data_IF_959228290592
#
_entry.id   IF_959228290592
#
_cell.length_a   1.000
_cell.length_b   1.000
_cell.length_c   1.000
_cell.angle_alpha   90.00
_cell.angle_beta   90.00
_cell.angle_gamma   90.00
#
_symmetry.space_group_name_H-M   'P 1'
#
loop_
_entity.id
_entity.type
_entity.pdbx_description
1 polymer ?
#
# COMPACT_ATOMS: atom_id res chain seq x y z
N UNK A 1 23.85 -16.92 -2.54
CA UNK A 1 23.00 -15.85 -2.92
C UNK A 1 22.79 -15.95 -4.00
N UNK A 2 21.49 -15.96 -4.69
CA UNK A 2 20.99 -16.02 -5.95
C UNK A 2 20.91 -14.50 -6.31
N UNK A 3 21.15 -14.52 -7.80
CA UNK A 3 20.83 -13.21 -8.99
C UNK A 3 19.84 -12.13 -7.97
N UNK A 4 18.70 -12.82 -7.45
CA UNK A 4 17.67 -11.61 -7.56
C UNK A 4 18.07 -11.24 -6.02
N UNK A 5 18.25 -12.01 -4.98
CA UNK A 5 18.76 -11.41 -3.60
C UNK A 5 20.08 -10.09 -3.58
N UNK A 6 21.14 -10.68 -4.71
CA UNK A 6 21.78 -9.87 -4.92
C UNK A 6 20.93 -8.03 -5.75
N UNK A 7 20.13 -8.45 -6.50
CA UNK A 7 19.64 -7.18 -7.05
C UNK A 7 18.91 -6.25 -5.73
N UNK A 8 17.95 -6.93 -5.54
CA UNK A 8 17.26 -6.56 -4.50
C UNK A 8 18.26 -6.08 -2.64
N UNK A 9 19.33 -6.33 -2.69
CA UNK A 9 20.41 -5.98 -1.52
C UNK A 9 20.93 -4.86 -2.31
N UNK A 10 21.49 -5.02 -3.75
CA UNK A 10 21.63 -3.73 -4.31
C UNK A 10 20.80 -2.63 -4.87
N UNK A 11 19.60 -3.00 -4.31
CA UNK A 11 18.83 -1.67 -4.87
C UNK A 11 18.39 -0.64 -3.97
N UNK A 12 19.39 -0.39 -3.10
CA UNK A 12 19.44 0.45 -2.14
C UNK A 12 18.05 1.31 -1.28
N UNK A 13 16.92 0.03 -1.11
CA UNK A 13 15.83 0.18 -0.66
C UNK A 13 15.78 -0.03 0.52
N UNK A 14 15.21 1.25 1.03
CA UNK A 14 15.04 1.25 2.48
C UNK A 14 13.53 0.74 3.07
N UNK A 15 12.99 0.52 3.52
CA UNK A 15 11.36 -0.09 3.73
C UNK A 15 11.09 0.64 5.01
N UNK A 16 10.22 1.44 5.31
CA UNK A 16 9.97 2.04 6.65
C UNK A 16 8.16 1.58 6.18
N UNK A 17 7.85 1.38 7.65
CA UNK A 17 6.58 1.14 7.94
C UNK A 17 5.78 2.38 7.49
N UNK A 18 4.95 2.94 6.78
CA UNK A 18 3.99 3.55 6.48
C UNK A 18 2.89 3.37 7.57
N UNK A 19 2.29 2.26 6.98
CA UNK A 19 0.87 1.91 7.86
C UNK A 19 0.40 1.07 8.76
N UNK A 20 0.43 0.36 9.81
CA UNK A 20 -0.45 -0.71 10.23
C UNK A 20 -1.40 -0.21 11.04
N UNK A 21 -2.53 -0.09 10.13
CA UNK A 21 -4.50 0.14 10.96
C UNK A 21 -5.22 -1.07 10.39
N UNK A 22 -6.27 -1.08 11.19
CA UNK A 22 -7.41 -2.06 11.45
C UNK A 22 -8.37 -0.63 11.27
N UNK A 23 -9.65 -0.89 10.31
CA UNK A 23 -10.39 0.20 10.13
C UNK A 23 -11.67 -0.66 10.48
N UNK A 24 -12.67 -0.10 11.31
CA UNK A 24 -14.00 -0.53 11.44
C UNK A 24 -15.15 0.15 11.23
N UNK A 25 -14.99 1.33 10.57
CA UNK A 25 -15.88 2.40 9.89
C UNK A 25 -15.35 2.63 8.80
N UNK A 26 -16.20 3.66 8.02
CA UNK A 26 -16.10 4.41 6.86
C UNK A 26 -15.01 4.96 7.14
N UNK A 27 -13.92 4.89 5.97
CA UNK A 27 -12.49 5.10 5.75
C UNK A 27 -12.26 5.30 4.86
N UNK A 28 -11.36 6.90 4.24
CA UNK A 28 -10.52 6.69 2.59
C UNK A 28 -9.07 7.24 3.13
N UNK A 29 -8.13 6.95 2.69
CA UNK A 29 -6.66 6.78 2.97
C UNK A 29 -6.22 7.59 1.01
N UNK A 30 -5.54 8.87 1.31
CA UNK A 30 -4.86 9.17 -0.22
C UNK A 30 -3.32 9.58 -0.10
N UNK A 31 -2.52 8.71 -0.48
CA UNK A 31 -1.22 8.28 -0.81
C UNK A 31 -0.57 9.39 -2.17
N UNK A 32 -0.03 10.79 -1.99
CA UNK A 32 0.58 11.49 -2.44
C UNK A 32 1.96 11.16 -2.92
N UNK A 33 2.54 9.89 -3.00
CA UNK A 33 3.62 9.34 -3.42
C UNK A 33 4.45 10.02 -5.05
N UNK A 34 5.26 10.61 -4.84
CA UNK A 34 5.34 10.85 -6.45
C UNK A 34 7.83 10.36 -6.07
N UNK A 35 8.27 10.00 -4.85
CA UNK A 35 8.97 9.51 -4.92
C UNK A 35 9.23 8.05 -3.94
N UNK A 36 8.62 7.48 -3.46
CA UNK A 36 8.76 6.31 -2.67
C UNK A 36 7.83 5.57 -3.32
N UNK A 37 8.39 4.16 -3.60
CA UNK A 37 7.76 3.32 -3.69
C UNK A 37 6.87 2.81 -2.58
N UNK A 38 5.51 2.20 -2.92
CA UNK A 38 4.30 1.83 -2.41
C UNK A 38 4.37 0.15 -2.38
N UNK A 39 4.16 -0.72 -1.29
CA UNK A 39 3.39 -1.72 -0.63
C UNK A 39 2.68 -1.66 0.25
N UNK A 40 1.25 -2.00 -0.19
CA UNK A 40 -0.23 -2.65 0.44
C UNK A 40 -0.65 -3.93 0.51
N UNK A 41 -0.84 -4.33 1.77
CA UNK A 41 -0.92 -5.90 1.94
C UNK A 41 -2.38 -5.72 2.53
N UNK A 42 -3.35 -6.40 1.75
CA UNK A 42 -4.75 -7.03 2.93
C UNK A 42 -4.84 -7.47 4.06
N UNK A 43 -4.63 -7.33 4.65
CA UNK A 43 -4.58 -8.59 5.88
C UNK A 43 -5.68 -9.33 6.67
N UNK A 44 -7.14 -8.66 6.26
CA UNK A 44 -8.04 -8.86 6.53
C UNK A 44 -9.12 -8.02 6.20
N UNK A 45 -10.54 -8.44 5.84
CA UNK A 45 -11.32 -7.49 5.03
C UNK A 45 -11.28 -7.49 3.46
N UNK A 46 -12.11 -6.50 2.85
CA UNK A 46 -11.57 -5.69 1.80
C UNK A 46 -11.62 -4.25 1.13
N UNK A 47 -10.79 -3.87 0.64
CA UNK A 47 -11.15 -2.50 -0.27
C UNK A 47 -11.08 -1.88 -1.20
N UNK A 48 -11.24 -0.82 -1.95
CA UNK A 48 -11.30 -0.09 -3.17
C UNK A 48 -9.64 0.35 -3.07
N UNK A 49 -9.21 -0.53 -3.94
CA UNK A 49 -8.32 0.67 -4.44
C UNK A 49 -8.52 1.74 -5.54
N UNK A 50 -8.11 2.88 -5.89
CA UNK A 50 -8.15 3.83 -7.02
C UNK A 50 -7.31 4.17 -7.51
N UNK A 51 -6.59 4.10 -8.63
CA UNK A 51 -5.59 4.48 -9.01
C UNK A 51 -5.38 4.86 -10.73
N UNK A 52 -4.94 5.59 -10.72
CA UNK A 52 -5.13 6.03 -12.65
C UNK A 52 -6.33 6.67 -12.98
N UNK A 53 -7.54 6.74 -12.04
CA UNK A 53 -9.08 6.69 -12.17
C UNK A 53 -9.73 5.44 -12.48
N UNK A 54 -8.90 4.54 -12.54
CA UNK A 54 -9.91 3.30 -12.28
C UNK A 54 -9.92 2.71 -10.82
N UNK A 55 -11.12 1.97 -10.23
CA UNK A 55 -11.25 1.25 -9.75
C UNK A 55 -11.44 -0.31 -9.54
N UNK A 56 -10.43 -0.94 -8.35
CA UNK A 56 -10.53 -2.73 -8.14
C UNK A 56 -10.69 -2.96 -6.82
N UNK A 57 -11.43 -3.35 -6.46
CA UNK A 57 -11.67 -4.16 -5.32
C UNK A 57 -10.54 -5.02 -4.87
N UNK A 58 -9.76 -4.96 -3.65
CA UNK A 58 -8.90 -5.69 -3.00
C UNK A 58 -9.32 -6.23 -1.78
N UNK A 59 -9.21 -7.85 -1.55
CA UNK A 59 -9.22 -8.66 -0.06
C UNK A 59 -8.11 -9.33 0.11
N UNK A 60 -8.43 -9.61 1.45
CA UNK A 60 -7.60 -10.38 2.41
C UNK A 60 -6.67 -11.04 1.58
N UNK A 61 -5.03 -10.75 1.43
CA UNK A 61 -4.13 -11.81 0.78
C UNK A 61 -3.67 -11.07 -0.39
N UNK A 62 -5.03 -10.26 -1.16
CA UNK A 62 -4.25 -9.55 -1.66
C UNK A 62 -3.01 -8.70 -1.62
N UNK A 63 -1.83 -7.92 -2.74
CA UNK A 63 -0.63 -7.08 -2.48
C UNK A 63 -0.83 -6.25 -3.90
N UNK A 64 -0.42 -5.04 -3.25
CA UNK A 64 -0.51 -3.87 -4.41
C UNK A 64 0.81 -3.52 -4.29
N UNK A 65 1.73 -3.73 -5.11
CA UNK A 65 2.84 -3.13 -5.67
C UNK A 65 2.89 -1.97 -6.35
N UNK A 66 3.72 -0.77 -6.63
CA UNK A 66 3.42 0.80 -6.60
C UNK A 66 4.78 0.99 -6.80
N UNK A 67 5.74 0.07 -7.65
CA UNK A 67 6.99 0.93 -7.90
C UNK A 67 7.77 2.31 -8.35
N UNK A 68 6.51 2.58 -8.72
CA UNK A 68 6.77 4.61 -9.47
C UNK A 68 6.50 5.25 -8.64
N UNK A 69 5.25 4.86 -7.68
CA UNK A 69 5.08 5.58 -6.02
C UNK A 69 4.02 6.78 -6.70
N UNK A 70 3.20 6.16 -7.80
CA UNK A 70 2.37 7.17 -8.29
C UNK A 70 1.15 7.70 -7.14
N UNK A 71 0.56 8.09 -7.21
CA UNK A 71 -0.64 8.92 -6.66
C UNK A 71 -1.57 7.78 -6.73
N UNK A 72 -2.41 7.10 -5.20
CA UNK A 72 -3.15 6.54 -5.11
C UNK A 72 -4.12 6.30 -4.05
N UNK A 73 -5.25 5.94 -3.73
CA UNK A 73 -6.78 5.82 -2.68
C UNK A 73 -7.11 4.79 -2.38
N UNK A 74 -7.16 4.57 -1.08
CA UNK A 74 -7.33 3.09 -0.49
C UNK A 74 -8.74 3.68 0.01
N UNK A 75 -9.91 2.61 0.17
CA UNK A 75 -11.35 3.53 0.35
C UNK A 75 -12.03 1.79 0.79
N UNK A 76 -12.65 2.46 1.69
CA UNK A 76 -13.68 1.36 2.72
C UNK A 76 -15.18 0.99 1.68
N UNK A 77 -15.14 2.07 0.50
CA UNK A 77 -16.39 2.23 -0.38
C UNK A 77 -15.92 3.49 -1.78
N UNK A 78 -16.44 3.42 -2.82
CA UNK A 78 -16.20 4.29 -4.02
C UNK A 78 -16.66 5.56 -3.94
N UNK A 79 -17.30 6.06 -2.96
CA UNK A 79 -18.13 7.72 -2.55
C UNK A 79 -17.36 7.90 -1.32
N UNK A 80 -16.66 7.18 -0.71
CA UNK A 80 -15.73 7.72 0.40
C UNK A 80 -14.89 9.32 -0.05
N UNK A 81 -14.93 9.91 1.18
CA UNK A 81 -13.61 11.10 0.95
C UNK A 81 -12.44 10.26 1.16
N UNK A 82 -11.34 10.92 0.82
CA UNK A 82 -10.02 10.26 1.11
C UNK A 82 -9.13 11.31 2.21
N UNK A 83 -8.28 11.55 2.75
CA UNK A 83 -7.26 12.02 3.54
C UNK A 83 -6.20 11.58 3.21
N UNK A 84 -4.92 12.29 3.45
CA UNK A 84 -3.61 12.36 3.21
C UNK A 84 -3.43 11.48 4.30
N UNK A 85 -2.50 10.37 4.32
CA UNK A 85 -1.81 9.59 4.75
C UNK A 85 -1.20 10.45 6.07
N UNK A 86 -0.77 11.26 6.20
CA UNK A 86 -0.11 12.07 6.88
C UNK A 86 -0.73 12.72 7.94
N UNK A 87 -1.45 13.25 7.03
CA UNK A 87 -2.56 13.59 8.29
C UNK A 87 -3.64 12.55 8.86
N UNK A 88 -3.68 11.43 8.24
CA UNK A 88 -4.81 10.49 9.03
C UNK A 88 -3.13 9.90 10.19
N UNK A 89 -2.50 9.66 10.23
CA UNK A 89 -1.76 9.52 11.19
C UNK A 89 -1.24 10.65 12.40
N UNK A 90 -1.17 11.59 12.18
CA UNK A 90 -1.06 12.15 12.97
C UNK A 90 -2.49 12.46 14.28
N UNK A 91 -3.93 12.56 13.26
CA UNK A 91 -4.99 12.30 14.20
C UNK A 91 -5.37 11.69 14.85
N UNK A 92 -4.84 10.47 14.29
CA UNK A 92 -5.50 8.70 14.70
C UNK A 92 -4.50 7.99 15.38
N UNK A 93 -5.33 7.98 16.68
CA UNK A 93 -4.06 6.59 17.29
C UNK A 93 -4.72 5.10 16.61
N UNK A 94 -3.70 3.99 16.83
CA UNK A 94 -3.97 2.46 16.06
C UNK A 94 -4.75 2.11 17.30
N UNK A 95 -6.38 1.60 16.78
CA UNK A 95 -6.74 1.36 17.97
C UNK A 95 -7.49 0.04 17.59
N UNK A 96 -6.92 -1.21 18.28
CA UNK A 96 -7.64 -2.28 18.06
C UNK A 96 -8.58 -2.17 19.27
N UNK A 97 -10.09 -2.89 18.13
CA UNK A 97 -11.09 -3.29 19.07
C UNK A 97 -10.81 -5.11 19.66
N UNK A 98 -11.28 -5.13 20.41
CA UNK A 98 -11.46 -6.14 20.46
C UNK A 98 -12.67 -6.72 20.64
N UNK A 99 -12.79 -7.87 20.05
CA UNK A 99 -13.92 -8.95 19.68
C UNK A 99 -14.72 -8.77 18.58
N UNK A 100 -14.16 -7.61 17.64
CA UNK A 100 -15.09 -7.09 16.80
C UNK A 100 -14.02 -7.28 15.82
N UNK A 101 -14.30 -8.14 14.32
CA UNK A 101 -13.91 -7.81 13.24
C UNK A 101 -13.49 -6.71 12.52
N UNK A 102 -12.52 -6.19 12.42
CA UNK A 102 -12.01 -4.88 11.14
C UNK A 102 -12.93 -5.09 9.63
N UNK A 103 -13.43 -4.45 9.24
CA UNK A 103 -13.82 -4.13 7.63
C UNK A 103 -12.68 -4.29 7.12
N UNK A 104 -11.41 -3.95 7.26
CA UNK A 104 -10.22 -3.89 6.09
C UNK A 104 -9.09 -3.70 7.65
N UNK A 105 -8.11 -4.43 7.50
CA UNK A 105 -6.97 -4.51 8.23
C UNK A 105 -5.68 -4.03 6.87
N UNK A 106 -4.66 -3.39 7.11
CA UNK A 106 -4.06 -2.87 6.21
C UNK A 106 -2.51 -2.88 6.80
N UNK A 107 -1.20 -2.97 5.85
CA UNK A 107 -0.22 -3.15 6.28
C UNK A 107 0.57 -2.41 5.24
N UNK A 108 1.10 -1.08 5.02
CA UNK A 108 1.38 -0.44 3.64
C UNK A 108 2.96 0.05 4.36
N UNK A 109 3.89 -0.21 3.31
CA UNK A 109 5.42 0.01 3.55
C UNK A 109 5.89 0.95 2.27
N UNK A 110 6.77 2.11 2.88
CA UNK A 110 7.05 3.06 2.10
C UNK A 110 8.33 2.56 1.93
N UNK A 111 8.93 2.69 0.52
CA UNK A 111 10.18 2.58 0.22
C UNK A 111 11.29 4.16 -0.69
N UNK A 112 11.82 4.22 0.37
CA UNK A 112 12.59 5.77 -0.27
C UNK A 112 13.80 5.04 -0.49
N UNK A 113 13.98 6.17 -2.15
CA UNK A 113 15.44 6.25 -2.81
C UNK A 113 16.14 6.44 -1.35
N UNK A 114 17.15 5.89 -1.67
CA UNK A 114 18.84 6.53 -0.78
C UNK A 114 19.81 6.85 -1.57
N UNK A 115 19.32 6.23 -2.98
CA UNK A 115 20.43 6.44 -4.15
C UNK A 115 19.72 6.03 -5.83
N UNK A 116 20.38 6.46 -7.05
CA UNK A 116 19.48 5.91 -7.85
C UNK A 116 19.31 4.25 -8.02
N UNK A 117 17.67 4.05 -7.97
CA UNK A 117 16.86 2.67 -8.48
C UNK A 117 17.52 1.93 -9.38
N UNK A 118 17.89 0.84 -8.88
CA UNK A 118 18.51 -0.34 -10.27
C UNK A 118 17.36 -0.28 -11.42
N UNK A 119 17.79 -0.17 -13.03
CA UNK A 119 17.16 0.00 -13.50
C UNK A 119 15.60 -1.15 -14.37
N UNK A 120 15.97 -2.28 -12.99
CA UNK A 120 14.84 -3.21 -12.95
C UNK A 120 13.72 -2.41 -12.58
N UNK A 121 13.67 -1.74 -11.43
CA UNK A 121 12.32 -0.80 -10.95
C UNK A 121 11.60 0.32 -11.69
N UNK A 122 12.45 0.51 -13.02
CA UNK A 122 12.27 1.93 -13.42
C UNK A 122 11.20 0.83 -14.84
N UNK A 123 12.16 -0.11 -15.35
CA UNK A 123 11.08 -1.03 -16.29
C UNK A 123 9.89 -1.47 -15.78
N UNK A 124 9.36 -1.48 -15.07
CA UNK A 124 8.20 -2.33 -14.04
C UNK A 124 7.00 -1.21 -14.60
N UNK A 125 5.99 -2.14 -14.58
CA UNK A 125 4.66 -1.34 -14.75
C UNK A 125 4.34 -0.25 -13.58
N UNK A 126 3.09 0.61 -14.01
CA UNK A 126 2.90 1.53 -12.26
C UNK A 126 2.64 1.22 -11.24
N UNK A 127 2.08 0.39 -11.24
CA UNK A 127 1.20 -0.73 -10.03
C UNK A 127 1.15 -2.47 -10.58
N UNK A 128 1.13 -3.34 -9.62
CA UNK A 128 1.05 -4.56 -9.58
C UNK A 128 0.39 -5.17 -9.12
N UNK A 129 -0.88 -5.83 -9.25
CA UNK A 129 -1.63 -6.36 -8.09
C UNK A 129 -0.77 -7.95 -7.97
N UNK A 130 -0.99 -8.49 -6.69
CA UNK A 130 -0.96 -9.73 -6.89
C UNK A 130 -2.36 -10.29 -5.90
N UNK A 131 -2.99 -10.88 -6.80
CA UNK A 131 -4.61 -11.78 -6.15
C UNK A 131 -4.12 -12.92 -5.65
N UNK A 132 -4.89 -12.98 -4.56
CA UNK A 132 -4.22 -13.95 -3.31
C UNK A 132 -5.38 -15.08 -4.11
N UNK A 133 -6.42 -15.73 -4.77
CA UNK A 133 -6.92 -16.36 -5.63
C UNK A 133 -6.24 -16.93 -6.89
N UNK A 134 -4.89 -16.11 -7.05
CA UNK A 134 -3.78 -17.00 -8.23
C UNK A 134 -2.76 -17.59 -7.11
N UNK A 135 -2.79 -17.75 -6.33
CA UNK A 135 -1.47 -17.97 -5.73
C UNK A 135 -1.73 -19.43 -5.17
#
# INVERSE_FOLDING_TARGET
MDVLSSIIENSHIEGNLALINSFYSSWGLKFNSNKCMGFHIISQGSCFLKIKGHYKRVQKGDLIFIPKGIPHELCSSLNENTQDIKTFKSKNKITKKENILPIASLICVEYSKTKELHPFFSNLPDYIIFESSQI
#
